data_IF_214099749519
#
_entry.id   IF_214099749519
#
_cell.length_a   1.000
_cell.length_b   1.000
_cell.length_c   1.000
_cell.angle_alpha   90.00
_cell.angle_beta   90.00
_cell.angle_gamma   90.00
#
_symmetry.space_group_name_H-M   'P 1'
#
loop_
_entity.id
_entity.type
_entity.pdbx_description
1 polymer ?
#
# COMPACT_ATOMS: atom_id res chain seq x y z
N UNK A 1 -2.85 -7.72 18.48
CA UNK A 1 -3.78 -7.54 18.06
C UNK A 1 -3.65 -8.56 16.47
N UNK A 2 -4.95 -8.59 16.01
CA UNK A 2 -5.09 -9.04 14.68
C UNK A 2 -5.91 -8.09 13.67
N UNK A 3 -5.17 -8.13 13.25
CA UNK A 3 -4.52 -7.01 11.47
C UNK A 3 -6.15 -6.57 10.60
N UNK A 4 -6.57 -7.92 10.50
CA UNK A 4 -7.74 -8.49 9.80
C UNK A 4 -9.03 -7.94 10.69
N UNK A 5 -9.11 -8.04 12.36
CA UNK A 5 -10.29 -7.94 12.99
C UNK A 5 -10.52 -6.13 12.50
N UNK A 6 -9.07 -5.42 12.94
CA UNK A 6 -9.05 -4.17 12.72
C UNK A 6 -9.39 -3.69 11.70
N UNK A 7 -8.98 -4.59 10.63
CA UNK A 7 -9.33 -3.77 9.35
C UNK A 7 -10.84 -3.82 8.94
N UNK A 8 -11.29 -4.64 9.74
CA UNK A 8 -13.03 -5.03 9.65
C UNK A 8 -14.09 -4.28 10.63
N UNK A 9 -12.76 -3.54 11.92
CA UNK A 9 -13.74 -2.54 12.63
C UNK A 9 -13.94 -1.14 12.25
N UNK A 10 -13.01 -1.10 11.09
CA UNK A 10 -12.73 0.34 10.48
C UNK A 10 -13.08 0.20 9.06
N UNK A 11 -14.01 -0.89 8.85
CA UNK A 11 -14.53 -0.84 7.26
C UNK A 11 -13.51 -0.47 6.40
N UNK A 12 -12.21 -1.05 6.48
CA UNK A 12 -11.30 -1.50 5.00
C UNK A 12 -11.11 -2.59 4.76
N UNK A 13 -11.42 -2.47 3.25
CA UNK A 13 -11.29 -3.87 2.64
C UNK A 13 -10.11 -3.61 1.58
N UNK A 14 -9.30 -5.09 1.53
CA UNK A 14 -8.01 -4.84 1.11
C UNK A 14 -8.17 -5.07 -0.59
N UNK A 15 -7.78 -4.66 -1.22
CA UNK A 15 -7.87 -4.73 -3.13
C UNK A 15 -6.88 -5.40 -3.66
N UNK A 16 -7.21 -6.43 -4.42
CA UNK A 16 -5.89 -6.95 -5.30
C UNK A 16 -4.65 -6.13 -5.44
N UNK A 17 -3.19 -7.09 -5.73
CA UNK A 17 -1.92 -6.39 -5.71
C UNK A 17 -2.29 -5.34 -6.67
N UNK A 18 -1.31 -4.61 -6.36
CA UNK A 18 -1.41 -3.18 -7.51
C UNK A 18 -0.31 -3.81 -8.77
N UNK A 19 -1.02 -3.52 -10.27
CA UNK A 19 -0.30 -3.85 -11.07
C UNK A 19 1.49 -3.28 -10.88
N UNK A 20 2.39 -3.86 -11.49
CA UNK A 20 3.53 -3.09 -11.16
C UNK A 20 3.99 -1.64 -12.46
N UNK A 21 4.88 -0.73 -12.42
CA UNK A 21 4.77 0.08 -12.94
C UNK A 21 6.07 -0.06 -13.85
N UNK A 22 6.94 -0.89 -13.11
CA UNK A 22 7.89 -1.62 -14.16
C UNK A 22 8.83 -3.21 -14.11
N UNK A 23 10.00 -3.30 -14.28
CA UNK A 23 10.50 -4.35 -13.61
C UNK A 23 11.08 -4.54 -12.61
N UNK A 24 10.23 -4.86 -11.56
CA UNK A 24 10.83 -4.84 -10.26
C UNK A 24 9.70 -5.64 -9.30
N UNK A 25 10.27 -6.30 -8.30
CA UNK A 25 9.27 -6.87 -7.53
C UNK A 25 8.54 -6.23 -6.33
N UNK A 26 6.97 -6.11 -5.87
CA UNK A 26 6.84 -4.89 -5.15
C UNK A 26 7.17 -5.87 -4.03
N UNK A 27 7.05 -6.46 -3.55
CA UNK A 27 7.64 -7.23 -2.14
C UNK A 27 9.29 -8.23 -2.12
N UNK A 28 9.97 -7.29 -1.23
CA UNK A 28 11.35 -8.47 -1.28
C UNK A 28 11.84 -8.64 -0.41
N UNK A 29 11.86 -10.50 0.01
CA UNK A 29 12.46 -10.47 1.35
C UNK A 29 14.13 -10.47 1.21
N UNK A 30 14.09 -9.99 2.93
CA UNK A 30 15.97 -9.92 2.80
C UNK A 30 15.81 -10.10 4.08
N UNK A 31 17.23 -11.13 4.42
CA UNK A 31 17.51 -11.70 5.68
C UNK A 31 16.84 -12.28 7.09
N UNK A 32 16.22 -12.94 6.38
CA UNK A 32 15.31 -13.76 6.52
C UNK A 32 14.40 -13.45 7.43
N UNK A 33 14.41 -12.17 7.99
CA UNK A 33 13.19 -11.39 8.90
C UNK A 33 12.62 -9.92 8.39
N UNK A 34 13.44 -9.28 7.48
CA UNK A 34 13.09 -7.96 7.08
C UNK A 34 12.42 -8.39 5.31
N UNK A 35 11.80 -7.18 4.97
CA UNK A 35 10.88 -7.28 3.86
C UNK A 35 11.19 -5.90 2.99
N UNK A 36 11.57 -5.54 1.90
CA UNK A 36 11.67 -4.33 1.22
C UNK A 36 10.61 -4.35 0.37
N UNK A 37 10.10 -2.83 0.80
CA UNK A 37 8.83 -2.92 -0.36
C UNK A 37 9.01 -2.18 -1.25
N UNK A 38 8.81 -1.85 -2.55
CA UNK A 38 8.83 -0.70 -3.73
C UNK A 38 7.74 0.15 -3.13
N UNK A 39 8.05 1.46 -3.97
CA UNK A 39 7.68 2.56 -3.89
C UNK A 39 5.94 2.04 -4.53
N UNK A 40 4.92 2.50 -4.06
CA UNK A 40 3.45 2.21 -4.61
C UNK A 40 2.40 3.55 -4.64
N UNK A 41 1.98 3.67 -5.79
CA UNK A 41 1.15 4.74 -6.08
C UNK A 41 -0.09 4.65 -5.42
N UNK A 42 -0.80 5.51 -5.48
CA UNK A 42 -2.21 5.76 -4.93
C UNK A 42 -3.06 4.71 -5.80
N UNK A 43 -2.68 4.77 -7.17
CA UNK A 43 -3.86 4.46 -7.93
C UNK A 43 -3.65 2.56 -8.27
N UNK A 44 -4.85 1.78 -8.40
CA UNK A 44 -5.20 0.20 -8.64
C UNK A 44 -5.07 0.42 -10.24
N UNK A 45 -5.33 1.26 -11.33
CA UNK A 45 -4.99 0.83 -12.52
C UNK A 45 -3.56 1.86 -13.18
N UNK A 46 -3.00 0.89 -14.29
CA UNK A 46 -2.08 1.64 -14.83
C UNK A 46 -2.22 3.12 -15.27
N UNK A 47 -3.18 3.03 -16.32
CA UNK A 47 -3.81 4.13 -16.66
C UNK A 47 -4.36 5.22 -16.13
N UNK A 48 -4.73 5.06 -14.77
CA UNK A 48 -4.96 6.05 -14.14
C UNK A 48 -4.25 6.88 -13.20
N UNK A 49 -4.59 8.40 -13.88
CA UNK A 49 -3.85 9.41 -13.41
C UNK A 49 -4.01 10.35 -12.20
N UNK A 50 -3.07 10.45 -11.41
CA UNK A 50 -3.25 11.05 -10.04
C UNK A 50 -2.24 11.93 -9.86
N UNK A 51 -1.24 13.02 -10.48
CA UNK A 51 -0.31 13.86 -10.89
C UNK A 51 -0.61 15.35 -10.87
N UNK A 52 0.06 16.06 -10.05
CA UNK A 52 -0.61 17.45 -10.08
C UNK A 52 -0.11 18.01 -8.36
N UNK A 53 0.01 18.79 -8.65
CA UNK A 53 1.11 19.62 -7.31
C UNK A 53 -0.61 19.94 -5.85
N UNK A 54 -0.55 19.41 -4.82
CA UNK A 54 -0.94 19.80 -3.71
C UNK A 54 -1.50 21.49 -3.40
N UNK A 55 -2.32 21.78 -3.62
CA UNK A 55 -2.92 23.56 -2.97
C UNK A 55 -3.14 24.51 -4.49
N UNK A 56 -2.92 23.21 -5.64
CA UNK A 56 -3.00 24.16 -6.93
C UNK A 56 -4.14 23.05 -7.46
N UNK A 57 -3.54 22.05 -7.88
CA UNK A 57 -4.45 21.01 -8.93
C UNK A 57 -4.93 19.83 -7.63
N UNK A 58 -4.45 20.34 -7.23
CA UNK A 58 -5.24 18.89 -5.50
C UNK A 58 -5.17 19.74 -4.30
N UNK A 59 -6.27 19.78 -3.71
CA UNK A 59 -6.35 19.90 -2.31
C UNK A 59 -5.60 18.30 -1.14
N UNK A 60 -5.52 19.48 0.03
CA UNK A 60 -4.56 18.90 1.10
C UNK A 60 -5.45 17.99 1.16
N UNK A 61 -6.64 17.84 1.57
CA UNK A 61 -7.67 16.75 1.65
C UNK A 61 -7.47 15.46 0.37
N UNK A 62 -7.29 15.84 0.15
CA UNK A 62 -7.26 14.93 -1.70
C UNK A 62 -6.18 14.46 -1.68
N UNK A 63 -4.82 15.13 -1.02
CA UNK A 63 -3.95 14.85 -1.01
C UNK A 63 -3.56 13.30 -0.14
N UNK A 64 -3.92 13.80 0.73
CA UNK A 64 -3.99 12.79 2.56
C UNK A 64 -4.67 11.27 2.11
N UNK A 65 -5.82 11.50 1.39
CA UNK A 65 -6.81 10.38 0.80
C UNK A 65 -5.70 10.00 -0.30
N UNK A 66 -4.87 10.15 -0.88
CA UNK A 66 -4.01 10.06 -2.05
C UNK A 66 -3.09 8.94 -1.00
N UNK A 67 -2.53 9.78 0.11
CA UNK A 67 -1.76 9.05 1.12
C UNK A 67 -1.86 7.72 1.07
N UNK A 68 -3.51 7.88 1.59
CA UNK A 68 -4.28 6.60 2.40
C UNK A 68 -4.16 5.43 1.43
N UNK A 69 -4.55 5.61 0.54
CA UNK A 69 -4.78 4.58 -0.89
C UNK A 69 -3.55 4.41 -0.97
N UNK A 70 -2.48 4.71 -0.94
CA UNK A 70 -0.83 4.14 -0.91
C UNK A 70 -0.98 3.45 -0.49
N UNK A 71 -0.73 3.81 1.34
CA UNK A 71 -0.63 2.59 2.51
C UNK A 71 -1.41 1.47 2.21
N UNK A 72 -2.72 1.67 1.73
CA UNK A 72 -3.92 0.21 1.64
C UNK A 72 -3.32 -0.45 0.35
N UNK A 73 -2.96 0.23 -0.36
CA UNK A 73 -1.93 -1.03 -1.29
C UNK A 73 -0.86 -1.67 -1.21
N UNK A 74 0.11 -1.09 -0.45
CA UNK A 74 1.12 -1.24 0.24
C UNK A 74 0.41 -2.50 1.27
N UNK A 75 -0.51 -2.51 1.92
CA UNK A 75 -1.17 -3.32 2.50
C UNK A 75 -1.32 -4.77 2.24
N UNK A 76 -2.16 -4.25 1.03
CA UNK A 76 -2.51 -5.38 -0.34
C UNK A 76 -1.84 -6.51 -0.73
N UNK A 77 -0.26 -5.38 -1.20
CA UNK A 77 0.65 -6.51 -1.59
C UNK A 77 1.28 -6.97 -0.51
N UNK A 78 1.48 -7.01 0.42
CA UNK A 78 2.18 -7.25 1.84
C UNK A 78 1.47 -8.53 2.21
N UNK A 79 -0.03 -8.07 2.23
CA UNK A 79 -1.13 -9.54 2.11
C UNK A 79 -1.09 -10.67 1.27
N UNK A 80 -0.68 -10.50 0.33
CA UNK A 80 -0.62 -11.05 -1.21
C UNK A 80 0.12 -12.52 -1.05
N UNK A 81 2.01 -11.04 -0.22
CA UNK A 81 3.15 -11.92 -0.45
C UNK A 81 3.38 -12.57 0.86
N UNK A 82 3.02 -12.41 1.39
CA UNK A 82 3.29 -12.92 3.15
C UNK A 82 1.90 -14.10 3.58
N UNK A 83 0.54 -13.59 2.70
CA UNK A 83 -0.40 -14.35 2.95
C UNK A 83 -0.99 -14.02 4.73
N UNK A 84 -0.35 -13.62 5.40
CA UNK A 84 -1.05 -13.24 6.91
C UNK A 84 -0.69 -11.81 7.42
N UNK A 85 -0.65 -10.50 7.45
CA UNK A 85 -0.57 -9.74 8.01
C UNK A 85 -0.07 -9.73 9.31
N UNK A 86 -0.43 -10.39 9.82
CA UNK A 86 -0.30 -10.30 11.49
C UNK A 86 0.92 -10.83 11.56
N UNK A 87 1.92 -11.33 10.45
CA UNK A 87 3.50 -11.36 10.55
C UNK A 87 4.75 -10.52 10.72
N UNK A 88 3.76 -9.22 10.72
CA UNK A 88 4.47 -8.42 10.62
C UNK A 88 4.38 -7.52 11.78
N UNK A 89 5.96 -7.31 12.54
CA UNK A 89 5.93 -6.82 13.87
C UNK A 89 5.86 -5.54 13.29
N UNK A 90 6.60 -5.03 12.56
CA UNK A 90 7.46 -3.25 13.23
C UNK A 90 7.12 -2.72 11.57
N UNK A 91 6.68 -1.80 10.97
CA UNK A 91 7.77 -0.75 9.88
C UNK A 91 8.77 0.06 10.67
N UNK A 92 9.80 -0.22 9.86
CA UNK A 92 10.55 0.77 9.96
C UNK A 92 10.99 2.03 9.40
N UNK A 93 10.15 2.36 8.06
CA UNK A 93 10.05 3.26 7.28
C UNK A 93 8.94 3.32 6.39
#
# INVERSE_FOLDING_TARGET
>A
MDVYKRLEELDIKLLDPTPKGGIYSTVQPYGGHLLYVSGTAPHNKVDENMCGKLGSEYTIEEGQEASRRCMLNILSNLHHELGDLNRIKKFVK
#
